data_IF_012357507158
#
_entry.id   IF_012357507158
#
_cell.length_a   1.000
_cell.length_b   1.000
_cell.length_c   1.000
_cell.angle_alpha   90.00
_cell.angle_beta   90.00
_cell.angle_gamma   90.00
#
_symmetry.space_group_name_H-M   'P 1'
#
loop_
_entity.id
_entity.type
_entity.pdbx_description
1 polymer ?
#
# COMPACT_ATOMS: atom_id res chain seq x y z
N UNK A 1 -18.64 28.92 45.78
CA UNK A 1 -18.84 27.97 44.55
C UNK A 1 -17.67 28.10 43.12
N UNK A 2 -16.73 27.25 43.44
CA UNK A 2 -15.56 27.23 42.61
C UNK A 2 -15.29 25.75 42.07
N UNK A 3 -15.75 25.34 42.11
CA UNK A 3 -15.28 23.04 41.89
C UNK A 3 -15.53 22.77 40.27
N UNK A 4 -16.06 23.60 39.45
CA UNK A 4 -16.61 22.97 38.51
C UNK A 4 -15.70 22.92 37.01
N UNK A 5 -15.12 24.14 37.19
CA UNK A 5 -14.30 24.56 35.89
C UNK A 5 -12.84 23.44 36.14
N UNK A 6 -12.20 23.28 36.86
CA UNK A 6 -10.97 21.89 37.09
C UNK A 6 -11.63 20.58 36.26
N UNK A 7 -12.92 20.48 36.51
CA UNK A 7 -13.35 18.97 36.09
C UNK A 7 -13.68 18.96 34.19
N UNK A 8 -14.26 20.20 33.66
CA UNK A 8 -14.18 19.94 32.38
C UNK A 8 -12.66 20.33 31.65
N UNK A 9 -12.25 21.28 32.25
CA UNK A 9 -10.37 20.82 31.56
C UNK A 9 -10.29 19.44 32.03
N UNK A 10 -10.16 18.52 32.72
CA UNK A 10 -9.78 17.61 32.57
C UNK A 10 -10.75 16.18 31.80
N UNK A 11 -11.74 16.71 31.58
CA UNK A 11 -12.29 15.91 30.06
C UNK A 11 -12.10 16.69 29.15
N UNK A 12 -12.00 17.56 29.14
CA UNK A 12 -11.88 18.26 27.72
C UNK A 12 -10.16 17.74 27.23
N UNK A 13 -9.34 17.84 27.83
CA UNK A 13 -8.06 16.77 27.82
C UNK A 13 -8.22 15.90 27.24
N UNK A 14 -9.14 15.33 27.92
CA UNK A 14 -8.86 13.34 27.21
C UNK A 14 -9.77 13.38 26.27
N UNK A 15 -10.16 13.93 26.18
CA UNK A 15 -11.39 13.89 24.61
C UNK A 15 -10.31 14.27 23.36
N UNK A 16 -9.34 15.43 24.16
CA UNK A 16 -8.20 15.64 22.68
C UNK A 16 -7.67 15.08 22.56
N UNK A 17 -6.93 14.45 23.67
CA UNK A 17 -6.11 13.28 23.44
C UNK A 17 -6.74 11.57 22.61
N UNK A 18 -7.89 11.35 22.95
CA UNK A 18 -8.56 10.41 22.59
C UNK A 18 -8.88 10.73 20.87
N UNK A 19 -9.13 11.81 20.65
CA UNK A 19 -9.11 12.02 19.02
C UNK A 19 -7.77 12.28 18.29
N UNK A 20 -6.76 12.96 19.09
CA UNK A 20 -5.11 12.39 18.87
C UNK A 20 -5.06 10.55 18.34
N UNK A 21 -5.21 10.11 19.24
CA UNK A 21 -5.24 8.39 19.22
C UNK A 21 -5.79 7.86 18.15
N UNK A 22 -7.37 8.06 17.75
CA UNK A 22 -8.17 8.00 16.83
C UNK A 22 -7.33 8.02 15.48
N UNK A 23 -6.60 9.27 15.35
CA UNK A 23 -6.05 10.29 14.02
C UNK A 23 -4.87 9.38 14.02
N UNK A 24 -3.71 8.94 14.85
CA UNK A 24 -3.18 8.53 14.57
C UNK A 24 -3.04 6.69 14.28
N UNK A 25 -4.10 6.47 15.32
CA UNK A 25 -4.50 4.93 15.25
C UNK A 25 -4.76 4.75 13.54
N UNK A 26 -5.13 5.12 12.90
CA UNK A 26 -6.00 5.24 11.46
C UNK A 26 -5.13 5.54 10.61
N UNK A 27 -4.11 6.61 10.71
CA UNK A 27 -2.60 6.84 10.18
C UNK A 27 -2.27 6.04 9.77
N UNK A 28 -1.66 5.07 11.10
CA UNK A 28 -1.13 3.87 11.21
C UNK A 28 -1.68 2.37 10.28
N UNK A 29 -3.16 2.41 10.38
CA UNK A 29 -3.89 1.56 9.62
C UNK A 29 -3.69 1.36 8.31
N UNK A 30 -3.51 2.82 7.98
CA UNK A 30 -3.69 2.77 6.17
C UNK A 30 -2.06 2.50 5.67
N UNK A 31 -0.73 3.36 6.37
CA UNK A 31 0.17 3.19 6.42
C UNK A 31 0.08 1.51 6.32
N UNK A 32 -0.69 0.57 7.15
CA UNK A 32 0.05 -0.79 7.12
C UNK A 32 -0.48 -1.48 6.35
N UNK A 33 -1.43 -0.99 6.11
CA UNK A 33 -2.19 -1.20 4.50
C UNK A 33 -2.00 -1.24 3.25
N UNK A 34 -0.94 -0.32 2.68
CA UNK A 34 -0.23 -0.09 2.34
C UNK A 34 1.22 -0.75 1.62
N UNK A 35 1.67 -1.37 3.34
CA UNK A 35 3.07 -2.44 3.46
C UNK A 35 2.37 -3.53 2.82
N UNK A 36 1.32 -4.03 3.04
CA UNK A 36 0.52 -5.23 2.83
C UNK A 36 0.69 -5.64 1.30
N UNK A 37 0.06 -4.63 0.97
CA UNK A 37 -0.67 -4.61 -0.55
C UNK A 37 0.72 -4.79 -1.02
N UNK A 38 1.17 -3.91 -1.01
CA UNK A 38 2.95 -3.81 -1.60
C UNK A 38 3.99 -4.44 -1.76
N UNK A 39 4.40 -5.22 -0.56
CA UNK A 39 5.42 -6.31 0.15
C UNK A 39 4.76 -7.51 0.22
N UNK A 40 3.35 -7.86 0.52
CA UNK A 40 2.97 -9.67 0.40
C UNK A 40 2.10 -9.56 -0.59
N UNK A 41 0.80 -8.82 -0.93
CA UNK A 41 0.04 -9.46 -1.95
C UNK A 41 0.56 -9.19 -3.54
N UNK A 42 1.76 -8.27 -3.93
CA UNK A 42 2.23 -8.31 -5.18
C UNK A 42 3.28 -9.36 -5.46
N UNK A 43 4.34 -9.83 -4.33
CA UNK A 43 5.24 -10.67 -4.69
C UNK A 43 4.56 -12.12 -4.11
N UNK A 44 3.33 -12.13 -3.59
CA UNK A 44 2.80 -13.65 -3.96
C UNK A 44 1.93 -14.05 -5.15
N UNK A 45 1.32 -13.07 -5.81
CA UNK A 45 0.67 -13.42 -6.64
C UNK A 45 2.01 -13.32 -8.06
N UNK A 46 2.76 -13.11 -8.24
CA UNK A 46 4.16 -13.21 -8.76
C UNK A 46 4.35 -14.84 -8.59
N UNK A 47 4.95 -14.97 -7.69
CA UNK A 47 4.97 -16.64 -7.13
C UNK A 47 4.06 -17.43 -7.85
N UNK A 48 2.65 -17.11 -7.10
CA UNK A 48 1.90 -17.92 -8.00
C UNK A 48 1.72 -18.37 -8.64
N UNK A 49 1.47 -16.95 -9.73
CA UNK A 49 2.15 -16.84 -11.62
C UNK A 49 3.11 -17.64 -11.89
N UNK A 50 4.36 -17.36 -11.48
CA UNK A 50 5.25 -17.93 -11.92
C UNK A 50 4.94 -19.59 -11.32
N UNK A 51 4.49 -20.21 -10.62
CA UNK A 51 3.99 -21.40 -10.41
C UNK A 51 3.46 -22.38 -10.91
N UNK A 52 2.66 -21.25 -11.47
CA UNK A 52 1.39 -21.79 -12.27
C UNK A 52 1.88 -21.72 -14.13
N UNK A 53 2.69 -20.84 -14.24
CA UNK A 53 3.16 -20.95 -15.38
C UNK A 53 4.22 -22.47 -16.05
N UNK A 54 5.47 -22.60 -14.79
CA UNK A 54 6.33 -23.67 -14.80
C UNK A 54 5.21 -24.96 -14.69
N UNK A 55 4.02 -25.56 -14.30
CA UNK A 55 2.98 -26.36 -13.73
C UNK A 55 2.78 -26.57 -15.23
N UNK A 56 2.06 -25.59 -16.11
CA UNK A 56 1.74 -25.70 -17.49
C UNK A 56 2.98 -25.59 -18.16
N UNK A 57 4.25 -25.09 -18.23
CA UNK A 57 4.82 -25.22 -19.10
C UNK A 57 5.83 -26.95 -18.88
N UNK A 58 5.69 -27.83 -17.77
CA UNK A 58 6.34 -28.76 -17.68
C UNK A 58 5.40 -29.67 -18.59
N UNK A 59 3.94 -29.19 -18.90
CA UNK A 59 2.86 -30.02 -19.82
C UNK A 59 2.72 -30.07 -21.42
N UNK A 60 3.30 -28.70 -21.29
CA UNK A 60 2.90 -27.84 -22.92
C UNK A 60 4.07 -27.23 -23.03
N UNK A 61 5.75 -27.18 -24.11
CA UNK A 61 6.54 -26.18 -24.15
C UNK A 61 6.31 -25.16 -25.30
N UNK A 62 4.77 -25.04 -25.32
CA UNK A 62 4.14 -23.90 -26.06
C UNK A 62 3.07 -23.18 -25.37
N UNK A 63 3.35 -23.33 -23.96
CA UNK A 63 2.72 -22.59 -23.20
C UNK A 63 2.95 -20.90 -23.36
N UNK A 64 2.07 -20.09 -23.68
CA UNK A 64 2.45 -18.65 -23.84
C UNK A 64 3.05 -18.27 -22.45
N UNK A 65 4.26 -16.89 -22.94
CA UNK A 65 4.52 -16.49 -21.20
C UNK A 65 3.42 -15.82 -20.61
N UNK A 66 3.42 -15.29 -19.74
CA UNK A 66 2.62 -14.76 -18.97
C UNK A 66 2.88 -12.94 -19.38
N UNK A 67 1.51 -12.35 -20.13
CA UNK A 67 1.23 -11.35 -20.97
C UNK A 67 -0.04 -10.54 -20.83
N UNK A 68 -0.19 -9.59 -19.25
CA UNK A 68 -0.94 -9.06 -18.44
C UNK A 68 -0.65 -7.54 -18.85
N UNK A 69 -1.97 -6.69 -18.58
CA UNK A 69 -1.71 -5.19 -18.10
C UNK A 69 -0.38 -4.93 -16.95
N UNK A 70 -0.11 -5.77 -16.23
CA UNK A 70 0.91 -5.35 -15.28
C UNK A 70 1.98 -6.27 -14.96
N UNK A 71 2.05 -7.88 -15.85
CA UNK A 71 2.68 -8.52 -15.44
C UNK A 71 2.87 -9.31 -16.74
N UNK A 72 4.38 -9.10 -17.14
CA UNK A 72 4.70 -10.32 -18.71
C UNK A 72 6.11 -10.39 -18.16
N UNK A 73 6.02 -12.02 -19.05
CA UNK A 73 7.09 -12.76 -18.97
C UNK A 73 7.75 -12.82 -19.71
N UNK A 74 9.63 -12.99 -19.92
CA UNK A 74 10.47 -12.91 -20.71
C UNK A 74 11.26 -14.56 -20.69
N UNK A 75 11.71 -14.72 -21.72
CA UNK A 75 12.63 -15.95 -21.11
C UNK A 75 14.23 -15.20 -21.82
N UNK A 76 13.76 -13.98 -22.73
CA UNK A 76 15.16 -13.33 -23.39
C UNK A 76 15.67 -12.15 -22.58
N UNK A 77 16.51 -12.27 -21.90
CA UNK A 77 17.12 -11.24 -21.00
C UNK A 77 17.25 -9.64 -21.92
N UNK A 78 17.34 -10.33 -23.46
CA UNK A 78 17.67 -8.72 -24.76
C UNK A 78 16.36 -8.24 -24.77
N UNK A 79 15.11 -8.57 -24.19
CA UNK A 79 13.93 -8.14 -24.42
C UNK A 79 13.49 -7.39 -23.54
N UNK A 80 14.30 -7.00 -22.24
CA UNK A 80 13.80 -7.07 -20.73
C UNK A 80 13.97 -5.04 -21.51
N UNK A 81 13.55 -4.57 -20.71
CA UNK A 81 13.72 -3.03 -20.80
C UNK A 81 15.41 -2.35 -20.79
N UNK A 82 15.59 -1.34 -20.94
CA UNK A 82 17.04 -0.52 -20.82
C UNK A 82 17.64 -0.72 -19.71
N UNK A 83 16.73 -0.29 -19.03
CA UNK A 83 17.01 0.46 -17.24
C UNK A 83 17.16 -1.49 -16.75
N UNK A 84 17.29 -2.50 -17.14
CA UNK A 84 17.09 -3.96 -16.27
C UNK A 84 18.38 -4.14 -16.87
N UNK A 85 18.70 -3.87 -18.33
CA UNK A 85 19.68 -4.56 -19.14
C UNK A 85 20.86 -4.27 -18.63
N UNK A 86 21.20 -2.81 -18.40
CA UNK A 86 22.39 -2.39 -18.08
C UNK A 86 22.98 -3.21 -16.54
N UNK A 87 22.01 -3.73 -15.97
CA UNK A 87 22.36 -4.33 -14.51
C UNK A 87 21.34 -5.57 -14.22
N UNK A 88 21.52 -6.82 -14.69
CA UNK A 88 20.81 -7.94 -14.35
C UNK A 88 21.21 -8.57 -13.42
N UNK A 89 20.77 -8.93 -12.04
CA UNK A 89 21.00 -9.82 -11.39
C UNK A 89 21.26 -11.37 -12.06
N UNK A 90 22.12 -11.67 -11.48
CA UNK A 90 21.89 -13.40 -11.61
C UNK A 90 21.81 -14.45 -10.97
N UNK A 91 21.26 -14.28 -9.79
CA UNK A 91 20.37 -14.81 -8.78
C UNK A 91 19.09 -14.77 -8.90
N UNK A 92 18.43 -15.72 -7.94
CA UNK A 92 17.31 -15.86 -8.40
C UNK A 92 16.38 -14.97 -6.84
N UNK A 93 15.19 -13.96 -7.23
CA UNK A 93 14.96 -13.90 -6.71
C UNK A 93 14.31 -12.29 -6.70
N UNK A 94 13.68 -11.36 -5.92
CA UNK A 94 12.94 -9.80 -6.45
C UNK A 94 13.96 -8.77 -6.22
N UNK A 95 14.02 -8.46 -7.36
CA UNK A 95 14.44 -7.16 -7.70
C UNK A 95 13.68 -5.69 -7.78
N UNK A 96 13.93 -4.67 -7.41
CA UNK A 96 13.11 -3.28 -7.18
C UNK A 96 13.79 -2.33 -8.08
N UNK A 97 13.46 -1.99 -9.17
CA UNK A 97 13.92 -0.56 -10.01
C UNK A 97 13.34 0.34 -9.94
N UNK A 98 13.11 1.54 -10.24
CA UNK A 98 13.08 2.54 -10.47
C UNK A 98 12.43 3.49 -8.94
N UNK A 99 12.48 4.26 -8.83
CA UNK A 99 11.32 5.25 -7.79
C UNK A 99 10.60 5.87 -7.82
N UNK A 100 9.61 5.45 -7.09
CA UNK A 100 7.86 6.00 -6.91
C UNK A 100 6.77 5.51 -7.89
N UNK A 101 6.58 6.62 -8.61
CA UNK A 101 5.53 6.16 -10.10
C UNK A 101 6.20 5.11 -11.53
N UNK A 102 7.52 4.50 -11.67
CA UNK A 102 7.61 3.63 -12.43
C UNK A 102 8.22 2.63 -11.79
N UNK A 103 8.02 2.31 -10.49
CA UNK A 103 8.58 0.95 -9.76
C UNK A 103 8.13 -0.13 -10.34
N UNK A 104 9.17 -0.75 -11.00
CA UNK A 104 9.59 -2.38 -11.58
C UNK A 104 10.17 -3.00 -10.47
N UNK A 105 8.75 -4.59 -10.21
CA UNK A 105 9.81 -5.23 -9.60
C UNK A 105 10.14 -6.44 -10.96
N UNK A 106 11.07 -7.25 -10.67
CA UNK A 106 11.58 -7.95 -11.61
C UNK A 106 11.90 -9.16 -10.77
N UNK A 107 11.01 -10.24 -10.62
CA UNK A 107 11.58 -11.79 -10.49
C UNK A 107 11.77 -12.47 -11.61
N UNK A 108 13.21 -12.97 -10.80
CA UNK A 108 13.84 -14.18 -11.38
C UNK A 108 13.90 -15.66 -11.18
N UNK A 109 13.51 -16.83 -12.31
CA UNK A 109 13.16 -17.94 -11.33
C UNK A 109 13.76 -19.15 -12.27
N UNK A 110 14.52 -19.69 -11.89
CA UNK A 110 15.63 -20.65 -12.80
C UNK A 110 14.68 -22.22 -12.83
N UNK A 111 13.97 -23.16 -13.83
CA UNK A 111 13.85 -24.34 -14.13
C UNK A 111 13.85 -24.52 -15.39
N UNK A 112 14.28 -26.16 -15.21
CA UNK A 112 14.88 -26.75 -16.06
C UNK A 112 15.85 -26.28 -17.40
N UNK A 113 16.50 -25.53 -17.02
CA UNK A 113 17.55 -25.20 -17.40
C UNK A 113 17.10 -23.94 -18.59
N UNK A 114 16.02 -23.52 -18.06
CA UNK A 114 15.52 -22.06 -18.57
C UNK A 114 15.33 -20.99 -17.47
N UNK A 115 15.27 -19.93 -17.44
CA UNK A 115 15.77 -18.45 -17.11
C UNK A 115 14.24 -17.66 -17.42
N UNK A 116 13.04 -17.55 -16.60
CA UNK A 116 11.87 -16.97 -16.59
C UNK A 116 11.85 -15.54 -15.76
N UNK A 117 12.31 -14.50 -16.73
CA UNK A 117 12.02 -12.90 -16.16
C UNK A 117 10.48 -12.53 -15.91
N UNK A 118 10.15 -12.55 -14.89
CA UNK A 118 9.03 -11.88 -14.44
C UNK A 118 9.01 -10.30 -14.37
N UNK A 119 8.35 -9.05 -14.69
CA UNK A 119 8.46 -8.27 -14.67
C UNK A 119 7.02 -7.58 -14.44
N UNK A 120 7.04 -7.04 -13.18
CA UNK A 120 5.95 -6.31 -12.76
C UNK A 120 5.95 -5.24 -12.81
N UNK A 121 5.25 -3.99 -13.66
CA UNK A 121 4.85 -2.91 -13.72
C UNK A 121 4.09 -2.52 -12.56
N UNK A 122 4.46 -1.79 -11.56
CA UNK A 122 3.78 -1.19 -10.25
C UNK A 122 3.03 0.22 -11.42
N UNK A 123 1.87 -0.07 -11.76
CA UNK A 123 0.84 0.95 -12.12
C UNK A 123 0.92 2.54 -10.89
N UNK A 124 0.22 2.87 -11.11
CA UNK A 124 0.01 4.09 -10.34
C UNK A 124 -0.82 3.79 -9.01
N UNK A 125 -0.11 3.45 -7.99
CA UNK A 125 -0.94 2.75 -6.55
C UNK A 125 -0.35 3.51 -5.68
N UNK A 126 0.22 4.32 -5.69
CA UNK A 126 0.48 5.34 -4.50
C UNK A 126 -0.76 6.59 -4.91
N UNK A 127 -1.02 7.15 -5.78
CA UNK A 127 -1.74 8.07 -5.41
C UNK A 127 -2.93 7.34 -5.26
N UNK A 128 -3.48 6.02 -5.27
CA UNK A 128 -4.38 5.37 -5.08
C UNK A 128 -4.82 5.31 -3.79
N UNK A 129 -4.05 4.91 -2.99
CA UNK A 129 -3.41 4.59 -1.24
C UNK A 129 -4.15 5.86 -0.77
N UNK A 130 -3.39 6.92 -1.37
CA UNK A 130 -3.55 8.54 -0.89
C UNK A 130 -5.55 9.19 -1.26
N UNK A 131 -5.68 8.69 -2.48
CA UNK A 131 -7.07 8.93 -2.74
C UNK A 131 -8.36 8.22 -1.81
N UNK A 132 -7.95 6.69 -1.73
CA UNK A 132 -8.55 5.59 -1.13
C UNK A 132 -8.78 5.45 0.14
N UNK A 133 -7.33 5.45 0.71
CA UNK A 133 -7.37 5.65 1.86
C UNK A 133 -7.51 7.11 3.01
N UNK A 134 -6.33 7.45 2.45
CA UNK A 134 -5.80 8.50 3.70
C UNK A 134 -6.53 9.72 3.53
N UNK A 135 -6.75 10.20 2.33
CA UNK A 135 -8.13 11.11 2.40
C UNK A 135 -9.68 11.24 3.05
N UNK A 136 -10.38 9.92 2.48
CA UNK A 136 -11.79 9.90 2.74
C UNK A 136 -11.63 10.01 4.51
N UNK A 137 -10.89 9.40 4.83
CA UNK A 137 -10.40 8.96 5.99
C UNK A 137 -10.31 10.31 7.37
N UNK A 138 -9.30 11.22 6.88
CA UNK A 138 -8.79 12.13 7.40
C UNK A 138 -10.25 13.24 7.08
N UNK A 139 -11.10 13.38 6.04
CA UNK A 139 -12.53 13.61 5.68
C UNK A 139 -13.24 13.57 6.60
N UNK A 140 -13.69 12.03 6.92
CA UNK A 140 -14.25 11.68 8.07
C UNK A 140 -13.86 12.23 9.18
N UNK A 141 -12.62 12.22 9.88
CA UNK A 141 -11.86 12.76 11.09
C UNK A 141 -12.14 14.08 11.35
N UNK A 142 -11.79 14.81 10.42
CA UNK A 142 -12.42 15.87 10.18
C UNK A 142 -14.21 16.37 10.53
N UNK A 143 -14.44 16.15 10.32
CA UNK A 143 -15.89 15.75 9.97
C UNK A 143 -16.10 15.66 11.66
N UNK A 144 -15.96 14.89 12.02
CA UNK A 144 -15.97 14.13 13.67
C UNK A 144 -15.34 15.15 14.61
N UNK A 145 -14.31 15.84 14.23
CA UNK A 145 -13.57 17.09 15.02
C UNK A 145 -14.01 18.31 15.00
N UNK A 146 -14.78 18.76 14.05
CA UNK A 146 -15.78 19.80 13.91
C UNK A 146 -16.96 19.80 14.54
N UNK A 147 -18.02 18.71 14.27
CA UNK A 147 -18.92 18.23 14.96
C UNK A 147 -18.61 18.23 16.63
N UNK A 148 -17.88 17.62 17.25
CA UNK A 148 -17.37 17.59 18.47
C UNK A 148 -16.64 19.09 19.22
N UNK A 149 -16.10 19.93 18.29
CA UNK A 149 -15.72 21.53 18.26
C UNK A 149 -17.19 22.16 18.09
N UNK A 150 -18.23 22.02 17.75
CA UNK A 150 -19.51 22.73 17.29
C UNK A 150 -20.11 22.26 18.29
N UNK A 151 -19.67 20.83 19.14
CA UNK A 151 -20.86 20.97 20.51
C UNK A 151 -20.24 21.44 21.68
N UNK A 152 -18.74 21.18 21.51
CA UNK A 152 -18.22 22.14 22.80
C UNK A 152 -18.51 23.75 23.05
N UNK A 153 -18.43 24.31 21.79
CA UNK A 153 -18.75 25.54 21.53
C UNK A 153 -19.95 26.15 21.75
N UNK A 154 -21.21 25.15 21.25
CA UNK A 154 -22.38 25.37 21.48
C UNK A 154 -23.21 25.79 23.03
N UNK A 155 -22.31 24.41 23.53
CA UNK A 155 -22.46 23.89 24.97
C UNK A 155 -22.04 25.12 25.71
N UNK A 156 -20.96 26.30 25.45
CA UNK A 156 -20.06 26.76 26.45
C UNK A 156 -21.41 28.30 26.64
N UNK A 157 -22.14 28.13 25.30
CA UNK A 157 -23.26 28.89 25.44
C UNK A 157 -24.39 28.91 26.46
N UNK A 158 -24.49 27.55 26.68
CA UNK A 158 -26.20 27.13 27.77
C UNK A 158 -25.30 26.83 29.22
N UNK A 159 -24.35 27.25 29.63
CA UNK A 159 -24.39 27.02 31.08
C UNK A 159 -23.88 28.22 31.89
N UNK A 160 -25.32 29.17 31.54
CA UNK A 160 -25.42 30.16 32.57
C UNK A 160 -26.63 29.75 33.52
N UNK A 161 -26.78 29.52 34.69
CA UNK A 161 -26.61 30.95 35.73
C UNK A 161 -25.20 30.96 36.39
#
# INVERSE_FOLDING_TARGET
MSKSNGLIHKINRAFLLQGLLITLAVVLGVFFAKIVIEQILIKNAILEEESYFWQQYQRDPSFPLPDTKNLTGYFDSTLLPEQIQRNIPQEEGFYEYGKDEDGLVMHISQAQNQTLYLLYYRGQVDALVLYYGIFPLLTVLLILYLSLWLTYSYNRRTVSP
#
